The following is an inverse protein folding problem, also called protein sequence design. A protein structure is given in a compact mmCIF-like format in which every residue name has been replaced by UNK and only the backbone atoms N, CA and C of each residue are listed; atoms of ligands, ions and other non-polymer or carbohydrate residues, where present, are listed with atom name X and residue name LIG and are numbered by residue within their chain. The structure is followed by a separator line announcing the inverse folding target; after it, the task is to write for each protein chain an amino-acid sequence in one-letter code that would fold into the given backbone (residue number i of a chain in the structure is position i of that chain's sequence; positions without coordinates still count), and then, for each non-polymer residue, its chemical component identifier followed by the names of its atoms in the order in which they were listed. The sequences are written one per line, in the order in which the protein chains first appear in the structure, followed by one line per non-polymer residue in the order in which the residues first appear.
data_IF_387843153915
#
_entry.id   IF_387843153915
#
_cell.length_a   1.000
_cell.length_b   1.000
_cell.length_c   1.000
_cell.angle_alpha   90.00
_cell.angle_beta   90.00
_cell.angle_gamma   90.00
#
_symmetry.space_group_name_H-M   'P 1'
#
loop_
_entity.id
_entity.type
_entity.pdbx_description
1 polymer ?
#
# COMPACT_ATOMS: atom_id res chain seq x y z
N UNK A 1 -31.15 63.89 11.06
CA UNK A 1 -30.97 64.38 9.72
C UNK A 1 -30.02 64.02 8.50
N UNK A 2 -30.73 63.71 7.86
CA UNK A 2 -30.48 63.39 6.13
C UNK A 2 -29.56 62.22 6.19
N UNK A 3 -29.65 60.77 5.80
CA UNK A 3 -29.90 60.52 4.38
C UNK A 3 -29.19 60.55 3.08
N UNK A 4 -28.40 59.68 2.76
CA UNK A 4 -28.60 59.34 1.29
C UNK A 4 -27.96 58.07 1.06
N UNK A 5 -28.56 57.33 0.49
CA UNK A 5 -28.31 55.98 -0.37
C UNK A 5 -27.70 55.91 -1.74
N UNK A 6 -27.83 55.21 -2.59
CA UNK A 6 -26.99 54.39 -2.77
C UNK A 6 -26.69 54.39 -4.80
N UNK A 7 -25.94 53.82 -5.25
CA UNK A 7 -25.67 53.63 -6.71
C UNK A 7 -25.05 52.11 -7.31
N UNK A 8 -26.27 51.40 -7.53
CA UNK A 8 -26.13 50.72 -8.77
C UNK A 8 -25.12 50.65 -9.66
N UNK A 9 -24.30 50.12 -10.09
CA UNK A 9 -24.02 49.48 -11.74
C UNK A 9 -23.24 48.52 -11.78
N UNK A 10 -22.89 47.47 -12.55
CA UNK A 10 -23.92 47.30 -13.86
C UNK A 10 -23.76 45.54 -13.99
N UNK A 11 -24.33 44.62 -14.00
CA UNK A 11 -24.31 43.34 -14.56
C UNK A 11 -24.32 43.54 -16.15
N UNK A 12 -23.26 43.53 -16.92
CA UNK A 12 -23.21 43.35 -18.19
C UNK A 12 -21.46 43.03 -18.87
N UNK A 13 -21.14 41.56 -18.48
CA UNK A 13 -19.95 41.08 -19.60
C UNK A 13 -19.53 39.76 -19.26
N UNK A 14 -20.81 39.24 -19.30
CA UNK A 14 -20.27 37.68 -19.57
C UNK A 14 -21.18 37.19 -21.09
N UNK A 15 -20.32 37.53 -22.00
CA UNK A 15 -21.08 36.88 -23.15
C UNK A 15 -19.89 37.30 -24.38
N UNK A 16 -19.22 36.70 -24.19
CA UNK A 16 -17.90 36.90 -25.68
C UNK A 16 -16.55 35.63 -25.33
N UNK A 17 -16.92 34.59 -25.35
CA UNK A 17 -15.65 33.49 -25.37
C UNK A 17 -16.15 32.42 -25.97
N UNK A 18 -17.67 31.85 -26.23
CA UNK A 18 -18.00 30.58 -26.54
C UNK A 18 -17.92 30.32 -28.35
N UNK A 19 -17.34 30.93 -29.15
CA UNK A 19 -17.44 30.41 -30.42
C UNK A 19 -16.26 30.68 -31.21
N UNK A 20 -14.99 29.60 -30.79
CA UNK A 20 -14.12 29.40 -31.69
C UNK A 20 -12.92 28.01 -31.46
N UNK A 21 -13.99 26.91 -31.42
CA UNK A 21 -13.16 25.70 -31.35
C UNK A 21 -14.13 24.54 -31.90
N UNK A 22 -14.54 25.00 -32.84
CA UNK A 22 -15.47 23.96 -33.59
C UNK A 22 -15.18 23.62 -35.34
N UNK A 23 -13.89 23.52 -35.99
CA UNK A 23 -13.36 23.77 -37.37
C UNK A 23 -12.03 23.43 -37.03
N UNK A 24 -11.28 22.08 -36.70
CA UNK A 24 -10.67 21.25 -36.96
C UNK A 24 -10.56 19.60 -36.67
N UNK A 25 -11.72 19.03 -37.11
CA UNK A 25 -11.89 18.12 -37.25
C UNK A 25 -12.63 17.10 -38.52
N UNK A 26 -11.36 17.49 -39.81
CA UNK A 26 -11.69 16.92 -40.91
C UNK A 26 -10.66 16.91 -42.09
N UNK A 27 -10.02 15.49 -42.08
CA UNK A 27 -9.50 14.63 -43.12
C UNK A 27 -7.83 14.38 -42.56
N UNK A 28 -8.38 12.89 -42.22
CA UNK A 28 -7.41 12.08 -43.11
C UNK A 28 -7.78 10.83 -42.93
N UNK A 29 -8.53 10.00 -43.79
CA UNK A 29 -8.14 8.99 -44.01
C UNK A 29 -8.33 8.52 -45.57
N UNK A 30 -7.73 7.75 -46.11
CA UNK A 30 -7.47 6.02 -45.97
C UNK A 30 -6.26 5.64 -46.32
N UNK A 31 -6.28 4.34 -46.33
CA UNK A 31 -5.58 3.47 -47.24
C UNK A 31 -3.80 2.40 -46.69
N UNK A 32 -3.98 1.38 -46.29
CA UNK A 32 -3.92 0.52 -47.22
C UNK A 32 -4.44 -1.17 -46.45
N UNK A 33 -4.95 -1.70 -46.93
CA UNK A 33 -4.90 -3.38 -46.57
C UNK A 33 -3.73 -3.85 -47.48
N UNK A 34 -2.80 -4.84 -46.84
CA UNK A 34 -2.19 -5.76 -47.91
C UNK A 34 -2.35 -7.08 -47.13
N UNK A 35 -2.97 -7.91 -47.68
CA UNK A 35 -2.68 -9.35 -47.43
C UNK A 35 -1.40 -9.97 -48.26
N UNK A 36 -0.97 -10.52 -47.20
CA UNK A 36 0.25 -11.76 -47.60
C UNK A 36 -0.44 -13.04 -47.02
N UNK A 37 -1.03 -13.16 -47.80
CA UNK A 37 -0.95 -15.43 -48.21
C UNK A 37 0.50 -16.26 -48.17
N UNK A 38 1.03 -16.24 -46.78
CA UNK A 38 2.15 -17.35 -46.97
C UNK A 38 1.87 -18.87 -47.22
N UNK A 39 1.42 -19.42 -48.43
CA UNK A 39 1.31 -21.45 -48.47
C UNK A 39 2.92 -21.24 -47.85
N UNK A 40 2.50 -22.67 -46.95
CA UNK A 40 3.56 -23.64 -46.33
C UNK A 40 4.16 -24.67 -47.45
N UNK A 41 5.77 -24.53 -48.16
CA UNK A 41 6.06 -25.65 -48.77
C UNK A 41 6.36 -26.63 -47.78
N UNK A 42 5.80 -27.69 -48.06
CA UNK A 42 6.20 -29.43 -47.40
C UNK A 42 7.21 -29.89 -48.53
N UNK A 43 8.37 -30.19 -47.43
CA UNK A 43 9.39 -30.68 -48.09
C UNK A 43 9.69 -32.32 -47.33
N UNK A 44 10.60 -33.20 -47.36
CA UNK A 44 10.05 -34.39 -46.76
C UNK A 44 11.35 -34.41 -46.03
N UNK A 45 10.31 -35.01 -44.97
CA UNK A 45 11.69 -35.20 -43.57
C UNK A 45 12.14 -36.01 -43.61
N UNK A 46 13.29 -36.57 -43.68
CA UNK A 46 14.63 -37.44 -44.40
C UNK A 46 14.82 -37.85 -42.26
N UNK A 47 14.07 -39.26 -42.07
CA UNK A 47 14.20 -40.11 -40.99
C UNK A 47 14.94 -40.25 -40.29
N UNK A 48 16.03 -39.41 -39.93
CA UNK A 48 17.03 -40.57 -39.35
C UNK A 48 17.26 -41.11 -38.27
N UNK A 49 17.05 -41.97 -37.96
CA UNK A 49 17.28 -43.56 -36.71
C UNK A 49 18.50 -43.05 -36.35
N UNK A 50 19.29 -42.21 -35.04
CA UNK A 50 20.03 -42.10 -34.56
C UNK A 50 19.73 -42.47 -32.85
N UNK A 51 20.18 -43.81 -32.49
CA UNK A 51 20.44 -44.40 -31.64
C UNK A 51 21.40 -43.27 -30.52
N UNK A 52 21.04 -42.25 -29.70
CA UNK A 52 21.50 -41.59 -28.95
C UNK A 52 21.30 -41.30 -27.75
N UNK A 53 21.83 -42.08 -26.47
CA UNK A 53 21.36 -41.22 -25.32
C UNK A 53 21.63 -40.24 -24.72
N UNK A 54 20.24 -39.70 -24.50
CA UNK A 54 19.84 -38.47 -24.01
C UNK A 54 20.53 -38.17 -22.66
N UNK A 55 21.36 -37.59 -22.20
CA UNK A 55 21.79 -37.20 -21.18
C UNK A 55 20.90 -36.41 -20.30
N UNK A 56 20.27 -36.66 -19.46
CA UNK A 56 19.54 -36.39 -18.35
C UNK A 56 19.81 -35.18 -17.98
N UNK A 57 20.11 -33.85 -18.35
CA UNK A 57 20.17 -32.66 -17.68
C UNK A 57 18.65 -32.37 -17.12
N UNK A 58 18.96 -32.65 -15.65
CA UNK A 58 18.00 -32.11 -14.81
C UNK A 58 17.76 -30.35 -14.48
N UNK A 59 16.91 -30.07 -16.06
CA UNK A 59 16.80 -28.76 -16.19
C UNK A 59 16.23 -28.43 -14.61
N UNK A 60 17.23 -27.51 -13.90
CA UNK A 60 16.43 -26.52 -12.85
C UNK A 60 15.75 -25.66 -13.73
N UNK A 61 14.86 -25.67 -13.55
CA UNK A 61 13.61 -24.87 -14.11
C UNK A 61 13.74 -23.17 -13.57
N UNK A 62 14.16 -22.37 -13.72
CA UNK A 62 14.50 -21.42 -13.05
C UNK A 62 13.40 -20.49 -13.62
N UNK A 63 12.94 -20.26 -12.32
CA UNK A 63 11.52 -19.52 -12.03
C UNK A 63 11.98 -18.22 -12.14
N UNK A 64 11.28 -17.66 -13.52
CA UNK A 64 11.55 -16.16 -13.71
C UNK A 64 10.99 -15.20 -12.30
N UNK A 65 11.56 -14.60 -12.47
CA UNK A 65 11.96 -13.35 -11.33
C UNK A 65 10.52 -12.71 -10.69
N UNK A 66 9.79 -12.60 -11.39
CA UNK A 66 8.80 -12.10 -10.71
C UNK A 66 7.92 -13.60 -10.14
N UNK A 67 7.87 -14.30 -10.52
CA UNK A 67 7.33 -15.91 -9.80
C UNK A 67 7.87 -16.11 -8.70
N UNK A 68 9.27 -15.81 -8.31
CA UNK A 68 10.13 -16.11 -7.21
C UNK A 68 9.92 -14.85 -6.20
N UNK A 69 9.48 -13.72 -6.13
CA UNK A 69 9.13 -12.64 -5.54
C UNK A 69 7.27 -13.17 -4.99
N UNK A 70 6.60 -13.57 -5.88
CA UNK A 70 5.38 -13.84 -5.80
C UNK A 70 5.38 -15.52 -4.73
N UNK A 71 6.14 -15.95 -5.12
CA UNK A 71 6.51 -17.39 -4.32
C UNK A 71 6.88 -17.37 -2.79
N UNK A 72 7.67 -16.25 -2.66
CA UNK A 72 8.12 -15.94 -1.39
C UNK A 72 7.23 -15.21 -0.25
N UNK A 73 6.86 -14.47 -1.17
CA UNK A 73 5.40 -13.79 -0.77
C UNK A 73 4.43 -14.82 -0.21
N UNK A 74 3.66 -15.44 -0.94
CA UNK A 74 2.98 -16.62 -0.53
C UNK A 74 3.50 -17.69 0.35
N UNK A 75 4.71 -17.95 0.30
CA UNK A 75 4.89 -18.82 1.40
C UNK A 75 4.47 -17.74 3.17
N UNK A 76 5.34 -16.99 2.77
CA UNK A 76 5.25 -15.86 4.20
C UNK A 76 4.36 -15.40 4.47
N UNK A 77 3.10 -15.44 3.61
CA UNK A 77 1.45 -14.81 3.85
C UNK A 77 1.30 -16.06 4.35
N UNK A 78 0.91 -17.24 4.39
CA UNK A 78 0.99 -19.04 4.36
C UNK A 78 0.93 -19.01 6.07
N UNK A 79 2.70 -18.88 6.03
CA UNK A 79 3.20 -19.23 7.55
C UNK A 79 3.09 -18.12 8.57
N UNK A 80 2.43 -16.69 8.42
CA UNK A 80 1.94 -15.82 9.23
C UNK A 80 0.19 -15.98 9.46
N UNK A 81 -0.31 -16.98 8.90
CA UNK A 81 -1.52 -17.12 8.51
C UNK A 81 -2.40 -16.00 8.54
N UNK A 82 -1.95 -14.98 8.07
CA UNK A 82 -2.48 -14.26 7.64
C UNK A 82 -3.56 -14.04 6.13
N UNK A 83 -4.07 -14.97 6.03
CA UNK A 83 -5.41 -15.37 5.68
C UNK A 83 -6.46 -15.21 6.35
N UNK A 84 -6.20 -16.14 7.02
CA UNK A 84 -6.79 -16.53 8.66
C UNK A 84 -7.62 -15.46 9.44
N UNK A 85 -6.66 -14.39 9.27
CA UNK A 85 -7.07 -12.92 9.61
C UNK A 85 -7.38 -11.96 8.80
N UNK A 86 -7.71 -12.39 7.96
CA UNK A 86 -8.76 -11.65 6.99
C UNK A 86 -8.04 -10.67 5.96
N UNK A 87 -6.34 -10.95 5.92
CA UNK A 87 -5.54 -9.56 5.29
C UNK A 87 -5.54 -10.37 4.20
N UNK A 88 -6.28 -9.64 2.97
CA UNK A 88 -5.88 -9.78 1.83
C UNK A 88 -4.22 -10.26 0.85
N UNK A 89 -4.11 -10.82 0.08
CA UNK A 89 -2.88 -11.20 -0.16
C UNK A 89 -1.95 -10.10 -1.41
N UNK A 90 -2.90 -9.28 -1.89
CA UNK A 90 -2.74 -8.41 -2.54
C UNK A 90 -1.84 -7.33 -2.10
N UNK A 91 -2.84 -7.00 -1.02
CA UNK A 91 -2.17 -5.80 -0.04
C UNK A 91 -1.03 -6.20 1.10
N UNK A 92 -1.19 -7.52 1.43
CA UNK A 92 0.59 -8.48 1.80
C UNK A 92 1.54 -7.75 1.03
N UNK A 93 1.26 -8.27 -0.42
CA UNK A 93 2.69 -8.55 -0.98
C UNK A 93 2.97 -7.25 -1.60
N UNK A 94 1.79 -6.19 -1.98
CA UNK A 94 2.13 -4.36 -2.17
C UNK A 94 3.46 -3.78 -0.36
N UNK A 95 3.13 -4.21 0.74
CA UNK A 95 3.38 -3.88 2.13
C UNK A 95 5.28 -4.73 2.10
N UNK A 96 5.06 -6.20 1.53
CA UNK A 96 6.08 -6.59 1.83
C UNK A 96 6.80 -6.45 0.88
N UNK A 97 6.75 -6.02 -0.53
CA UNK A 97 7.80 -5.53 -2.06
C UNK A 97 8.32 -4.36 -1.30
N UNK A 98 7.46 -3.31 -0.65
CA UNK A 98 7.83 -1.81 0.00
C UNK A 98 8.81 -2.34 0.82
N UNK A 99 8.31 -3.35 2.18
CA UNK A 99 9.05 -3.19 2.90
C UNK A 99 10.71 -4.21 2.63
N UNK A 100 10.88 -4.76 1.87
CA UNK A 100 12.08 -4.94 1.56
C UNK A 100 12.56 -4.07 0.46
N UNK A 101 11.99 -3.31 0.10
CA UNK A 101 13.01 -2.09 -0.60
C UNK A 101 13.38 -1.17 0.58
N UNK A 102 12.30 -0.70 0.76
CA UNK A 102 12.64 0.27 2.45
C UNK A 102 14.09 -0.47 3.52
N UNK A 103 14.09 -1.80 3.52
CA UNK A 103 15.10 -1.99 4.70
C UNK A 103 16.22 -1.94 3.51
N UNK A 104 16.66 -2.73 2.22
CA UNK A 104 17.58 -2.30 1.28
C UNK A 104 18.31 -0.82 1.09
N UNK A 105 17.12 0.17 1.02
CA UNK A 105 17.61 1.72 1.12
C UNK A 105 18.09 2.35 2.46
N UNK A 106 18.08 1.14 3.59
CA UNK A 106 18.49 1.31 5.30
C UNK A 106 17.24 2.22 5.84
N UNK A 107 16.23 2.33 5.43
CA UNK A 107 15.52 3.41 5.75
C UNK A 107 14.80 2.76 6.98
N UNK A 108 14.68 1.63 7.33
CA UNK A 108 14.43 0.87 8.21
C UNK A 108 15.27 0.51 9.38
N UNK A 109 15.00 0.37 10.93
CA UNK A 109 15.93 0.05 11.55
C UNK A 109 16.56 -1.44 11.61
N UNK A 110 18.04 -1.93 11.75
CA UNK A 110 18.12 -3.26 11.60
C UNK A 110 17.67 -4.48 12.34
N UNK A 111 17.17 -4.01 13.33
CA UNK A 111 16.48 -5.12 14.43
C UNK A 111 14.99 -4.79 14.20
N UNK A 112 14.34 -4.43 13.47
CA UNK A 112 13.16 -3.92 13.31
C UNK A 112 12.85 -4.94 12.10
N UNK A 113 11.88 -5.86 12.99
CA UNK A 113 11.34 -7.31 11.38
C UNK A 113 9.80 -6.53 11.60
N UNK A 114 9.15 -6.13 11.98
CA UNK A 114 7.73 -5.40 11.91
C UNK A 114 7.15 -4.65 10.86
N UNK A 115 6.40 -5.45 10.02
CA UNK A 115 5.22 -4.76 9.35
C UNK A 115 3.97 -4.27 9.30
N UNK A 116 3.68 -2.97 10.03
CA UNK A 116 2.32 -3.04 9.72
C UNK A 116 1.27 -2.58 8.69
N UNK A 117 0.01 -3.41 8.94
CA UNK A 117 -0.16 -3.16 6.93
C UNK A 117 -2.11 -2.07 7.63
N UNK A 118 -2.12 -1.20 7.54
CA UNK A 118 -3.58 -0.87 7.52
C UNK A 118 -4.30 -0.76 5.96
N UNK A 119 -5.20 -1.58 6.10
CA UNK A 119 -6.14 -1.62 4.80
C UNK A 119 -7.21 -0.95 4.63
N UNK A 120 -7.33 0.46 4.60
CA UNK A 120 -8.74 1.25 4.02
C UNK A 120 -9.58 0.84 3.02
N UNK A 121 -9.61 -0.41 2.53
CA UNK A 121 -10.54 -0.54 1.25
C UNK A 121 -11.45 -1.74 2.46
N UNK A 122 -11.45 -1.94 3.92
CA UNK A 122 -12.30 -2.67 4.58
C UNK A 122 -13.02 -1.07 5.13
N UNK A 123 -14.20 -0.87 5.90
CA UNK A 123 -14.83 -0.53 6.35
C UNK A 123 -14.21 -0.12 7.52
N UNK A 124 -14.51 1.02 8.10
CA UNK A 124 -14.08 1.21 9.92
C UNK A 124 -14.79 0.24 11.15
N UNK A 125 -15.89 -0.48 10.11
CA UNK A 125 -16.30 -1.54 11.60
C UNK A 125 -15.90 -2.87 11.40
N UNK A 126 -14.52 -3.18 10.73
CA UNK A 126 -13.45 -4.46 10.25
C UNK A 126 -12.44 -3.86 11.12
N UNK A 127 -11.71 -5.13 11.63
CA UNK A 127 -10.79 -4.76 11.68
C UNK A 127 -9.83 -4.92 10.71
N UNK A 128 -8.79 -3.93 10.42
CA UNK A 128 -8.10 -3.94 9.30
C UNK A 128 -6.80 -2.98 8.84
N UNK A 129 -6.38 -3.14 10.60
CA UNK A 129 -5.18 -2.43 11.09
C UNK A 129 -4.41 -4.33 11.58
N UNK A 130 -3.45 -4.43 10.79
CA UNK A 130 -2.68 -5.89 11.52
C UNK A 130 -0.76 -5.77 11.47
N UNK A 131 -0.41 -5.64 12.76
CA UNK A 131 1.27 -6.00 12.84
C UNK A 131 1.48 -7.37 12.31
N UNK A 132 2.67 -7.43 11.62
CA UNK A 132 3.21 -8.80 11.40
C UNK A 132 4.81 -8.84 12.06
N UNK A 133 4.99 -9.81 12.04
CA UNK A 133 6.37 -10.35 12.94
C UNK A 133 6.62 -10.98 11.97
N UNK A 134 7.63 -10.59 10.84
CA UNK A 134 8.15 -11.48 9.83
C UNK A 134 9.57 -12.18 9.92
N UNK A 135 10.00 -12.13 11.36
CA UNK A 135 11.12 -13.15 11.32
C UNK A 135 10.23 -14.48 12.31
N UNK A 136 9.37 -14.07 13.42
CA UNK A 136 8.84 -15.10 13.99
C UNK A 136 7.30 -15.82 13.25
N UNK A 137 7.23 -14.93 12.45
CA UNK A 137 5.59 -15.59 11.30
C UNK A 137 4.79 -15.14 12.34
N UNK A 138 4.55 -14.14 12.67
CA UNK A 138 3.29 -14.31 13.40
C UNK A 138 2.30 -12.73 13.27
N UNK A 139 1.29 -12.97 13.31
CA UNK A 139 0.12 -11.64 13.43
C UNK A 139 0.34 -11.76 14.65
N UNK A 140 0.96 -10.31 15.11
CA UNK A 140 0.85 -9.85 16.65
C UNK A 140 -0.26 -9.12 16.85
N UNK A 141 -0.87 -8.05 16.45
CA UNK A 141 -1.75 -7.76 16.40
C UNK A 141 -3.07 -7.61 14.93
N UNK A 142 -4.00 -7.96 15.11
CA UNK A 142 -5.27 -7.41 14.18
C UNK A 142 -6.59 -7.01 15.13
N UNK A 143 -6.45 -5.57 14.93
CA UNK A 143 -7.55 -4.62 14.93
C UNK A 143 -7.93 -3.97 14.57
N UNK A 144 -9.10 -2.86 15.17
CA UNK A 144 -9.42 -1.81 14.59
C UNK A 144 -8.64 -0.60 14.52
N UNK A 145 -8.91 0.35 13.24
CA UNK A 145 -8.13 1.75 13.35
C UNK A 145 -9.19 2.72 12.51
N UNK A 146 -9.54 3.79 12.94
CA UNK A 146 -10.10 5.24 13.01
C UNK A 146 -8.87 6.08 11.76
N UNK A 147 -9.79 6.39 10.50
CA UNK A 147 -9.51 7.52 9.14
C UNK A 147 -9.53 8.70 9.80
N UNK A 148 -8.84 9.46 8.91
CA UNK A 148 -9.34 11.17 9.22
C UNK A 148 -10.38 11.46 8.94
N UNK A 149 -11.05 12.54 9.46
CA UNK A 149 -12.84 12.58 9.45
C UNK A 149 -12.65 13.40 7.89
N UNK A 150 -11.79 13.77 7.14
CA UNK A 150 -12.50 14.29 5.60
C UNK A 150 -11.94 12.87 5.11
N UNK A 151 -11.50 12.10 5.41
CA UNK A 151 -11.20 10.82 4.20
C UNK A 151 -12.64 10.02 4.20
N UNK A 152 -13.88 10.33 4.76
CA UNK A 152 -15.03 9.69 4.75
C UNK A 152 -15.60 9.16 6.18
N UNK A 153 -17.26 8.62 5.73
CA UNK A 153 -17.77 8.15 6.87
C UNK A 153 -17.41 6.61 7.75
N UNK A 154 -17.89 5.73 7.31
CA UNK A 154 -17.50 4.37 7.59
C UNK A 154 -16.26 3.82 6.28
N UNK A 155 -16.73 4.00 5.45
CA UNK A 155 -15.47 3.77 4.36
C UNK A 155 -14.61 4.95 3.76
N UNK A 156 -13.07 5.12 3.89
CA UNK A 156 -12.27 5.67 3.85
C UNK A 156 -12.08 5.99 2.12
N UNK A 157 -12.57 7.14 1.71
CA UNK A 157 -12.40 7.08 0.00
C UNK A 157 -11.64 8.45 -0.89
N UNK A 158 -11.10 9.41 0.63
CA UNK A 158 -10.51 10.52 -0.03
C UNK A 158 -9.42 10.51 1.00
N UNK A 159 -8.25 10.86 0.76
CA UNK A 159 -6.57 11.17 0.77
C UNK A 159 -6.16 12.48 0.47
N UNK A 160 -5.00 12.94 1.94
CA UNK A 160 -4.25 14.06 1.13
C UNK A 160 -2.98 14.36 1.81
N UNK A 161 -2.37 14.83 1.08
CA UNK A 161 -1.21 15.12 2.15
C UNK A 161 -0.80 16.43 2.22
N UNK A 162 -1.92 16.64 2.03
CA UNK A 162 -2.06 18.73 2.36
C UNK A 162 -2.03 18.71 3.83
N UNK A 163 -1.94 19.86 4.08
CA UNK A 163 -1.71 20.53 5.86
C UNK A 163 -3.06 20.95 5.89
N UNK A 164 -3.56 20.67 6.76
CA UNK A 164 -4.76 20.74 7.81
C UNK A 164 -6.46 20.21 7.00
N UNK A 165 -5.96 19.40 5.75
CA UNK A 165 -6.85 18.85 4.93
C UNK A 165 -7.95 17.44 6.08
N UNK A 166 -7.08 17.20 7.22
CA UNK A 166 -8.15 16.50 7.83
C UNK A 166 -8.25 14.69 7.72
N UNK A 167 -7.66 14.50 6.53
CA UNK A 167 -7.59 13.44 5.81
C UNK A 167 -6.31 12.68 6.00
N UNK A 168 -6.29 11.06 6.27
CA UNK A 168 -5.19 10.18 6.04
C UNK A 168 -4.38 10.25 4.99
N UNK A 169 -3.13 10.00 4.75
CA UNK A 169 -2.11 9.48 3.91
C UNK A 169 -2.09 8.50 3.63
N UNK A 170 -2.22 7.97 2.54
CA UNK A 170 -1.60 6.49 1.66
C UNK A 170 -0.32 6.71 1.91
N UNK A 171 0.36 5.19 1.80
CA UNK A 171 1.41 4.95 1.53
C UNK A 171 2.43 4.54 2.77
N UNK A 172 3.70 4.47 2.28
CA UNK A 172 4.77 3.87 3.41
C UNK A 172 5.28 4.55 4.57
N UNK A 173 5.37 4.74 5.36
CA UNK A 173 5.83 4.91 6.34
C UNK A 173 6.90 4.80 7.54
N UNK A 174 7.79 5.46 7.97
CA UNK A 174 9.43 4.91 9.10
C UNK A 174 8.27 5.03 10.95
N UNK A 175 7.97 4.65 11.25
CA UNK A 175 7.93 4.59 12.86
C UNK A 175 9.05 5.49 13.66
N UNK A 176 8.73 6.53 14.41
CA UNK A 176 9.79 7.32 14.56
C UNK A 176 9.64 7.28 16.31
N UNK A 177 9.99 7.90 17.00
CA UNK A 177 10.34 8.34 18.65
C UNK A 177 8.22 8.25 18.96
N UNK A 178 8.24 7.22 20.61
CA UNK A 178 7.30 7.45 21.07
C UNK A 178 7.65 9.01 22.04
N UNK A 179 6.37 9.26 22.30
CA UNK A 179 6.07 10.60 23.20
C UNK A 179 4.87 10.56 23.74
N UNK A 180 4.65 11.14 25.26
CA UNK A 180 3.17 11.53 26.13
C UNK A 180 2.78 13.03 25.55
N UNK A 181 1.83 12.87 24.64
CA UNK A 181 0.54 14.21 24.25
C UNK A 181 -0.21 14.15 24.70
N UNK A 182 -0.71 15.13 24.21
CA UNK A 182 -2.69 15.70 24.61
C UNK A 182 -3.39 13.98 24.36
N UNK A 183 -2.78 13.42 23.41
CA UNK A 183 -3.70 11.61 23.41
C UNK A 183 -2.82 10.17 24.17
N UNK A 184 -1.96 11.10 25.29
CA UNK A 184 -1.13 10.21 26.04
C UNK A 184 0.13 9.46 25.09
N UNK A 185 0.09 8.56 25.16
CA UNK A 185 1.32 8.02 24.47
C UNK A 185 0.81 7.34 23.07
N UNK A 186 1.93 8.42 22.38
CA UNK A 186 1.83 8.40 21.19
C UNK A 186 3.20 7.84 19.89
N UNK A 187 2.64 7.50 18.92
CA UNK A 187 3.94 7.08 17.68
C UNK A 187 4.32 8.42 16.46
N UNK A 188 5.81 8.97 16.69
CA UNK A 188 5.55 9.58 15.20
C UNK A 188 6.01 9.00 14.46
N UNK A 189 5.36 9.38 13.11
CA UNK A 189 5.33 8.54 11.91
C UNK A 189 5.74 9.41 10.89
N UNK A 190 6.75 9.59 10.30
CA UNK A 190 7.48 9.72 8.66
C UNK A 190 7.40 8.97 7.94
N UNK A 191 6.35 9.85 6.84
CA UNK A 191 5.75 9.53 5.33
C UNK A 191 6.97 9.42 4.48
N UNK A 192 6.87 8.49 3.96
CA UNK A 192 8.19 8.71 2.62
C UNK A 192 8.07 8.73 1.23
N UNK A 193 6.67 8.71 0.53
CA UNK A 193 5.78 8.77 -0.66
C UNK A 193 5.59 10.16 -0.91
N UNK A 194 6.60 10.34 -1.55
CA UNK A 194 6.59 11.91 -2.38
C UNK A 194 4.90 12.47 -3.17
N UNK A 195 4.53 13.36 -2.77
CA UNK A 195 3.12 13.75 -2.70
C UNK A 195 1.65 13.02 -2.47
N UNK A 196 2.27 11.74 -1.56
CA UNK A 196 1.30 11.01 -0.88
C UNK A 196 1.29 11.41 0.35
N UNK A 197 1.96 11.22 0.75
CA UNK A 197 2.49 11.44 2.49
C UNK A 197 3.92 11.96 3.32
N UNK A 198 4.68 12.76 2.53
CA UNK A 198 6.15 13.33 3.05
C UNK A 198 5.65 14.52 3.92
N UNK A 199 4.43 15.12 3.79
CA UNK A 199 3.93 16.26 4.81
C UNK A 199 3.67 15.52 6.41
N UNK A 200 3.28 13.96 6.31
CA UNK A 200 2.87 13.58 7.70
C UNK A 200 3.81 14.13 8.97
N UNK A 201 4.78 14.41 9.25
CA UNK A 201 5.89 14.83 10.65
C UNK A 201 5.63 16.49 10.38
N UNK A 202 5.23 17.25 9.15
CA UNK A 202 4.62 18.63 9.66
C UNK A 202 3.10 18.54 9.89
N UNK A 203 2.60 17.87 9.48
CA UNK A 203 1.17 17.34 9.74
C UNK A 203 0.69 16.97 11.19
N UNK A 204 1.85 16.59 11.85
CA UNK A 204 1.83 16.28 13.31
C UNK A 204 1.30 14.73 13.27
N UNK A 205 1.28 13.87 11.92
CA UNK A 205 0.56 12.47 11.99
C UNK A 205 1.28 11.64 12.56
N UNK A 206 -0.06 11.34 13.84
CA UNK A 206 0.73 10.08 14.77
C UNK A 206 -0.06 9.10 15.05
N UNK A 207 0.16 7.54 15.26
CA UNK A 207 -0.39 6.45 16.02
C UNK A 207 -0.84 7.17 17.50
N UNK A 208 -1.95 6.86 17.81
CA UNK A 208 -2.41 6.79 18.94
C UNK A 208 -3.28 6.23 19.33
N UNK A 209 -3.55 6.04 20.88
CA UNK A 209 -5.00 5.84 21.03
C UNK A 209 -5.99 6.62 21.09
N UNK A 210 -7.54 6.36 21.26
CA UNK A 210 -8.91 6.57 21.32
C UNK A 210 -10.13 5.97 21.83
N UNK A 211 -10.89 6.85 22.25
CA UNK A 211 -12.28 6.02 23.07
C UNK A 211 -13.06 6.29 21.81
N UNK A 212 -12.70 6.44 20.68
CA UNK A 212 -14.19 6.15 19.86
C UNK A 212 -13.33 5.48 18.84
N UNK A 213 -12.94 4.52 19.00
CA UNK A 213 -12.05 3.14 18.26
C UNK A 213 -12.44 1.89 19.16
N UNK A 214 -13.90 1.87 19.48
CA UNK A 214 -14.03 0.53 19.96
C UNK A 214 -15.56 -0.03 20.03
N UNK A 215 -15.69 -1.38 19.77
CA UNK A 215 -16.93 -1.81 19.19
C UNK A 215 -18.03 -1.37 19.85
N UNK A 216 -17.57 -0.53 21.01
CA UNK A 216 -19.26 0.02 21.51
C UNK A 216 -19.54 0.78 21.07
N UNK A 217 -18.46 2.05 20.51
CA UNK A 217 -18.79 2.94 19.43
C UNK A 217 -19.37 2.42 18.52
N UNK A 218 -19.02 1.40 17.45
CA UNK A 218 -19.69 1.02 16.02
C UNK A 218 -21.03 0.47 16.78
N UNK A 219 -21.44 0.42 17.42
CA UNK A 219 -22.67 -0.27 17.41
C UNK A 219 -23.61 1.10 17.77
N UNK A 220 -22.93 2.34 18.52
CA UNK A 220 -23.76 3.39 19.03
C UNK A 220 -23.98 4.02 17.95
N UNK A 221 -23.28 4.40 16.86
CA UNK A 221 -22.80 4.88 15.50
C UNK A 221 -22.39 4.08 14.66
N UNK A 222 -22.57 3.47 14.30
CA UNK A 222 -22.57 2.22 13.51
C UNK A 222 -21.40 2.90 12.46
N UNK A 223 -20.43 3.26 13.08
CA UNK A 223 -19.03 3.14 12.46
C UNK A 223 -18.33 3.67 13.50
N UNK A 224 -16.73 3.69 13.66
CA UNK A 224 -15.82 4.39 14.04
C UNK A 224 -15.99 5.96 14.79
N UNK A 225 -15.34 6.31 15.25
CA UNK A 225 -15.34 7.71 15.13
C UNK A 225 -13.41 8.08 14.27
N UNK A 226 -13.51 9.32 14.17
CA UNK A 226 -12.72 9.69 12.98
C UNK A 226 -11.64 10.51 13.67
N UNK A 227 -10.15 10.21 13.19
CA UNK A 227 -8.97 11.68 13.73
C UNK A 227 -8.94 12.63 12.74
N UNK A 228 -8.07 13.67 13.15
CA UNK A 228 -8.03 14.44 12.13
C UNK A 228 -7.01 14.40 10.89
N UNK A 229 -6.55 12.96 10.82
CA UNK A 229 -5.61 12.38 9.61
C UNK A 229 -4.71 11.33 10.47
N UNK A 230 -4.66 11.34 11.82
CA UNK A 230 -3.70 10.08 12.17
C UNK A 230 -4.54 8.47 12.24
N UNK A 231 -3.71 7.56 12.35
CA UNK A 231 -4.37 5.91 12.32
C UNK A 231 -4.53 6.20 14.16
N UNK A 232 -6.23 5.72 14.55
CA UNK A 232 -6.25 5.77 15.48
C UNK A 232 -6.67 4.49 15.90
N UNK A 233 -6.31 4.07 17.17
CA UNK A 233 -6.17 2.72 17.79
C UNK A 233 -7.21 2.49 19.07
N UNK A 234 -7.47 1.16 19.36
CA UNK A 234 -8.52 1.04 20.85
C UNK A 234 -7.52 1.77 22.03
N UNK A 235 -8.25 1.77 22.56
CA UNK A 235 -7.40 2.29 24.34
C UNK A 235 -7.16 0.68 24.64
N UNK A 236 -7.67 0.02 24.48
CA UNK A 236 -6.78 -1.62 25.35
C UNK A 236 -5.70 -2.13 24.40
N UNK A 237 -5.57 -1.55 23.42
CA UNK A 237 -4.18 -2.17 22.77
C UNK A 237 -3.27 -0.93 22.15
N UNK A 238 -4.13 0.12 22.37
CA UNK A 238 -2.64 1.00 21.01
C UNK A 238 -1.09 1.00 22.35
N UNK A 239 -1.11 1.23 23.62
CA UNK A 239 0.03 1.65 24.22
C UNK A 239 1.15 0.25 23.55
N UNK A 240 0.47 -1.11 23.62
CA UNK A 240 1.76 -2.18 23.29
C UNK A 240 1.61 -2.29 21.83
N UNK A 241 0.61 -1.74 21.29
CA UNK A 241 1.02 -1.70 19.40
C UNK A 241 2.16 -0.90 19.20
N UNK A 242 2.35 0.66 19.89
CA UNK A 242 3.13 1.33 19.87
C UNK A 242 4.42 0.99 20.53
N UNK A 243 4.34 0.23 21.71
CA UNK A 243 5.88 -0.20 21.37
C UNK A 243 6.51 -1.35 21.24
N UNK A 244 5.07 -2.39 20.19
CA UNK A 244 5.73 -3.49 19.37
C UNK A 244 6.55 -2.43 18.31
N UNK A 245 5.81 -1.74 17.70
CA UNK A 245 6.15 -1.09 16.38
C UNK A 245 7.16 0.24 16.23
N UNK A 246 7.40 0.64 17.53
CA UNK A 246 8.10 2.09 17.56
C UNK A 246 9.46 2.04 16.97
N UNK A 247 10.58 2.99 16.41
CA UNK A 247 12.06 2.78 16.53
C UNK A 247 12.06 1.95 14.94
N UNK A 248 11.57 2.61 14.14
CA UNK A 248 12.24 2.12 12.60
C UNK A 248 11.39 1.24 12.22
N UNK A 249 10.37 0.63 12.27
CA UNK A 249 9.42 -0.29 11.70
C UNK A 249 8.74 0.36 10.44
N UNK A 250 8.36 -0.64 9.65
CA UNK A 250 7.53 -0.10 8.44
C UNK A 250 6.35 -0.67 8.75
N UNK A 251 5.51 0.56 8.51
CA UNK A 251 3.61 0.98 8.25
C UNK A 251 3.44 1.09 6.72
N UNK A 252 2.41 0.46 6.30
CA UNK A 252 1.67 1.02 5.24
C UNK A 252 0.17 0.55 5.06
N UNK A 253 0.12 1.88 4.94
CA UNK A 253 -1.66 2.35 4.63
C UNK A 253 -2.10 1.94 3.60
N UNK A 254 -2.93 1.47 3.01
CA UNK A 254 -3.33 1.00 1.36
C UNK A 254 -4.72 1.60 1.07
N UNK A 255 -5.68 1.50 0.31
CA UNK A 255 -6.49 1.94 -0.27
C UNK A 255 -6.56 1.64 -1.78
N UNK A 256 -6.44 0.54 -2.76
CA UNK A 256 -7.18 0.37 -4.21
C UNK A 256 -7.76 1.35 -4.55
N UNK A 257 -7.40 1.79 -5.91
CA UNK A 257 -7.80 2.42 -6.69
C UNK A 257 -7.98 4.15 -6.67
N UNK A 258 -6.82 4.55 -5.62
CA UNK A 258 -6.74 6.07 -5.24
C UNK A 258 -5.96 6.45 -5.89
N UNK A 259 -4.94 5.82 -6.88
CA UNK A 259 -4.24 5.94 -8.10
C UNK A 259 -2.79 6.36 -7.52
N UNK A 260 -2.80 5.43 -6.20
CA UNK A 260 -1.20 5.55 -5.07
C UNK A 260 -0.16 5.12 -5.94
N UNK A 261 0.96 5.56 -6.17
CA UNK A 261 2.13 5.12 -6.35
C UNK A 261 3.49 5.24 -5.43
N UNK A 262 4.10 4.24 -5.68
CA UNK A 262 5.58 4.80 -5.11
C UNK A 262 6.65 4.31 -5.23
N UNK A 263 7.49 5.06 -5.43
CA UNK A 263 8.90 3.86 -5.80
C UNK A 263 9.50 2.80 -5.14
N UNK A 264 9.24 2.67 -3.95
CA UNK A 264 9.02 1.17 -2.98
C UNK A 264 8.24 0.31 -3.25
N UNK A 265 7.48 0.12 -4.33
CA UNK A 265 6.60 -0.63 -5.24
C UNK A 265 6.95 -1.68 -6.19
N UNK A 266 8.78 -1.20 -6.40
CA UNK A 266 9.19 -1.94 -7.58
C UNK A 266 9.55 -3.09 -7.05
N UNK A 267 9.24 -4.10 -7.94
CA UNK A 267 9.26 -5.33 -7.93
C UNK A 267 10.43 -6.37 -8.11
N UNK A 268 11.37 -5.05 -8.86
CA UNK A 268 12.72 -6.29 -9.33
C UNK A 268 13.49 -5.40 -8.55
N UNK A 269 13.46 -4.04 -7.23
CA UNK A 269 14.34 -3.88 -7.02
C UNK A 269 14.45 -4.94 -5.29
N UNK A 270 12.79 -5.44 -5.30
CA UNK A 270 12.31 -6.31 -4.10
C UNK A 270 12.91 -7.55 -4.18
N UNK A 271 13.25 -7.84 -5.24
CA UNK A 271 13.60 -9.05 -5.89
C UNK A 271 15.49 -9.20 -5.46
N UNK A 272 16.15 -8.21 -5.67
CA UNK A 272 16.95 -8.10 -5.55
C UNK A 272 17.53 -7.98 -3.86
N UNK A 273 16.53 -7.14 -3.34
CA UNK A 273 16.68 -7.10 -1.67
C UNK A 273 16.79 -8.69 -1.09
N UNK A 274 16.02 -9.64 -1.94
CA UNK A 274 15.68 -10.73 -1.29
C UNK A 274 17.07 -11.37 -1.64
N UNK A 275 17.49 -11.44 -2.43
CA UNK A 275 18.85 -11.97 -3.13
C UNK A 275 20.04 -11.62 -2.34
N UNK A 276 19.73 -10.59 -2.02
CA UNK A 276 21.27 -9.94 -1.09
C UNK A 276 21.03 -10.68 0.16
N UNK A 277 20.01 -11.18 0.59
CA UNK A 277 19.21 -11.62 2.01
C UNK A 277 19.87 -12.96 2.22
N UNK A 278 19.83 -13.81 0.92
CA UNK A 278 19.69 -15.00 1.00
C UNK A 278 21.64 -15.28 1.61
N UNK A 279 21.78 -16.61 1.76
CA UNK A 279 20.92 -17.70 2.51
C UNK A 279 22.10 -17.52 4.15
N UNK A 280 22.59 -16.82 4.57
CA UNK A 280 23.71 -16.48 6.13
C UNK A 280 22.56 -15.86 6.64
N UNK A 281 21.97 -14.91 6.42
CA UNK A 281 21.22 -13.76 7.34
C UNK A 281 19.75 -13.85 7.76
N UNK A 282 18.71 -13.97 6.70
CA UNK A 282 17.66 -14.83 6.71
C UNK A 282 17.54 -16.22 7.59
N UNK A 283 18.30 -16.41 8.69
CA UNK A 283 17.43 -18.03 9.29
C UNK A 283 16.55 -17.88 9.27
N UNK A 284 15.86 -18.38 8.23
CA UNK A 284 14.22 -18.91 8.36
C UNK A 284 14.63 -20.00 8.82
N UNK A 285 14.50 -20.46 10.24
CA UNK A 285 14.52 -21.47 10.72
C UNK A 285 13.13 -22.91 10.12
N UNK A 286 13.26 -22.80 8.72
CA UNK A 286 12.55 -24.08 8.81
C UNK A 286 12.25 -25.41 9.56
N UNK A 287 11.51 -25.27 10.83
CA UNK A 287 11.34 -26.69 11.42
C UNK A 287 10.84 -27.78 10.54
N UNK A 288 11.73 -28.30 9.98
CA UNK A 288 11.24 -29.35 9.34
C UNK A 288 10.60 -30.19 10.28
N UNK A 289 8.85 -30.39 9.90
CA UNK A 289 8.12 -31.33 10.58
C UNK A 289 8.37 -32.72 10.46
N UNK A 290 9.17 -33.14 11.51
CA UNK A 290 9.39 -34.93 11.29
C UNK A 290 8.38 -35.02 11.72
N UNK A 291 7.50 -36.31 11.14
CA UNK A 291 6.73 -37.14 11.32
C UNK A 291 6.85 -37.98 12.87
#
# INVERSE_FOLDING_TARGET
MKSHHPHHTSVVQRQRSARKSQRLMRRVLPFVASLFLATPLAGPVARSLANGHAPKYKTKVSMAPLSRLESTARELYSNLGAEQQGLRFEVFQKALTGYLNLKQAGRLAEHQQRLTVIDFDLPSTEKRLWVLDLEEHKVLYHTLVAHGHNSGENEASSFSNTNESNMSSLGFYVTGHEYEGKHGHSLRLQGLDEGFNTNALARAVVMHGADYVSESFIKQNGRLGRSLGCPALPLDSYSQIIDAVKGGSCLFLNKSNAGYASKYLDTEAALTALNISSPAKLKIKIKAARS
#
